data_IF_967221150446
#
_entry.id   IF_967221150446
#
_cell.length_a   1.000
_cell.length_b   1.000
_cell.length_c   1.000
_cell.angle_alpha   90.00
_cell.angle_beta   90.00
_cell.angle_gamma   90.00
#
_symmetry.space_group_name_H-M   'P 1'
#
loop_
_entity.id
_entity.type
_entity.pdbx_description
1 polymer ?
#
# COMPACT_ATOMS: atom_id res chain seq x y z
N UNK A 1 -18.85 36.94 9.86
CA UNK A 1 -17.87 36.79 8.76
C UNK A 1 -18.60 37.76 7.61
N UNK A 2 -19.35 37.24 6.78
CA UNK A 2 -19.74 38.09 5.46
C UNK A 2 -20.75 39.16 6.11
N UNK A 3 -21.67 39.10 6.76
CA UNK A 3 -22.67 40.22 7.31
C UNK A 3 -21.55 40.98 8.13
N UNK A 4 -20.78 40.68 8.87
CA UNK A 4 -19.40 41.79 9.58
C UNK A 4 -18.43 42.28 8.37
N UNK A 5 -18.43 41.86 7.22
CA UNK A 5 -17.95 42.82 6.54
C UNK A 5 -19.20 43.61 5.35
N UNK A 6 -20.03 43.39 5.40
CA UNK A 6 -21.24 44.18 5.15
C UNK A 6 -21.49 45.19 5.86
N UNK A 7 -21.86 45.28 7.03
CA UNK A 7 -21.24 46.01 7.76
C UNK A 7 -20.09 46.96 8.10
N UNK A 8 -19.27 46.61 7.56
CA UNK A 8 -17.61 47.45 7.73
C UNK A 8 -17.62 48.07 6.43
N UNK A 9 -18.28 47.55 5.28
CA UNK A 9 -18.03 48.18 4.06
C UNK A 9 -19.24 49.18 3.78
N UNK A 10 -20.40 49.46 4.73
CA UNK A 10 -21.84 50.36 4.77
C UNK A 10 -21.15 51.64 5.74
N UNK A 11 -20.07 50.99 6.84
CA UNK A 11 -19.47 52.11 7.50
C UNK A 11 -18.00 52.62 7.35
N UNK A 12 -17.38 52.18 6.21
CA UNK A 12 -16.60 53.26 5.04
C UNK A 12 -17.15 53.96 4.56
N UNK A 13 -18.38 53.80 3.76
CA UNK A 13 -18.98 54.40 2.82
C UNK A 13 -19.63 55.43 3.37
N UNK A 14 -20.10 55.38 4.46
CA UNK A 14 -20.47 56.83 5.58
C UNK A 14 -19.69 57.25 5.65
N UNK A 15 -18.26 56.61 6.24
CA UNK A 15 -17.06 57.60 6.60
C UNK A 15 -16.28 58.24 4.94
N UNK A 16 -16.31 57.83 4.49
CA UNK A 16 -16.24 58.34 2.92
C UNK A 16 -16.76 59.44 2.77
N UNK A 17 -18.20 59.63 2.84
CA UNK A 17 -19.25 60.41 2.13
C UNK A 17 -19.24 61.89 3.44
N UNK A 18 -18.81 61.58 4.57
CA UNK A 18 -19.14 62.65 5.86
C UNK A 18 -17.37 63.56 5.72
N UNK A 19 -16.10 62.57 4.81
CA UNK A 19 -14.99 63.52 5.10
C UNK A 19 -14.76 64.37 3.82
N UNK A 20 -14.63 65.85 3.87
CA UNK A 20 -15.09 66.71 3.34
C UNK A 20 -13.43 67.47 2.78
N UNK A 21 -12.10 66.84 3.64
CA UNK A 21 -10.75 67.24 3.31
C UNK A 21 -10.45 65.90 2.01
N UNK A 22 -9.74 66.07 0.52
CA UNK A 22 -9.75 65.86 -0.23
C UNK A 22 -8.21 64.64 0.70
N UNK A 23 -7.56 64.95 1.21
CA UNK A 23 -5.98 64.24 1.97
C UNK A 23 -6.44 63.01 2.48
N UNK A 24 -8.03 62.44 3.27
CA UNK A 24 -8.28 61.49 4.03
C UNK A 24 -9.14 60.62 2.74
N UNK A 25 -9.00 60.66 1.68
CA UNK A 25 -9.69 59.72 0.55
C UNK A 25 -8.91 58.95 0.27
N UNK A 26 -7.65 58.86 0.14
CA UNK A 26 -6.73 58.02 -0.39
C UNK A 26 -6.47 56.75 0.54
N UNK A 27 -6.27 57.25 1.93
CA UNK A 27 -6.44 56.35 3.21
C UNK A 27 -7.43 55.10 2.90
N UNK A 28 -8.77 55.79 2.78
CA UNK A 28 -10.01 55.18 2.57
C UNK A 28 -10.44 54.31 1.75
N UNK A 29 -9.42 54.79 0.08
CA UNK A 29 -9.92 54.08 -1.00
C UNK A 29 -9.04 52.38 -0.60
N UNK A 30 -7.86 52.92 0.10
CA UNK A 30 -6.94 51.76 0.37
C UNK A 30 -7.48 50.57 1.11
N UNK A 31 -8.37 51.42 2.39
CA UNK A 31 -9.29 50.29 3.10
C UNK A 31 -10.60 49.77 2.61
N UNK A 32 -11.08 50.61 1.48
CA UNK A 32 -12.01 50.25 0.70
C UNK A 32 -11.71 48.63 -0.38
N UNK A 33 -10.37 48.62 -0.83
CA UNK A 33 -9.43 48.20 -1.66
C UNK A 33 -8.98 46.25 -1.10
N UNK A 34 -8.49 46.57 0.79
CA UNK A 34 -8.53 45.52 1.41
C UNK A 34 -9.65 44.98 1.42
N UNK A 35 -11.08 45.25 2.31
CA UNK A 35 -12.28 44.61 2.44
C UNK A 35 -12.72 44.28 1.19
N UNK A 36 -12.15 44.77 -0.20
CA UNK A 36 -12.76 44.16 -1.23
C UNK A 36 -12.06 42.55 -1.54
N UNK A 37 -10.60 42.79 -0.82
CA UNK A 37 -9.85 41.40 -1.20
C UNK A 37 -10.38 40.97 0.24
N UNK A 38 -10.81 40.79 1.17
CA UNK A 38 -11.19 39.79 2.22
C UNK A 38 -12.76 39.33 1.73
N UNK A 39 -13.54 40.01 1.28
CA UNK A 39 -14.78 40.01 0.95
C UNK A 39 -14.49 38.69 -0.47
N UNK A 40 -13.46 39.26 -1.15
CA UNK A 40 -13.23 38.10 -2.37
C UNK A 40 -12.72 36.79 -1.96
N UNK A 41 -11.90 36.69 -0.71
CA UNK A 41 -11.06 35.74 -0.61
C UNK A 41 -12.09 34.74 0.58
N UNK A 42 -13.42 35.28 0.76
CA UNK A 42 -14.29 35.02 1.90
C UNK A 42 -15.56 34.34 0.40
N UNK A 43 -15.78 34.72 -0.20
CA UNK A 43 -16.68 34.30 -1.20
C UNK A 43 -16.31 33.33 -2.15
N UNK A 44 -14.69 33.18 -1.85
CA UNK A 44 -14.27 31.53 -2.67
C UNK A 44 -14.07 30.91 -1.83
N UNK A 45 -15.86 30.71 -1.39
CA UNK A 45 -15.45 29.20 -0.52
C UNK A 45 -15.04 27.93 -1.41
N UNK A 46 -14.44 27.30 0.15
CA UNK A 46 -13.79 26.01 -0.08
C UNK A 46 -14.61 25.58 -1.43
N UNK A 47 -13.59 25.29 -2.44
CA UNK A 47 -13.79 24.30 -3.88
C UNK A 47 -13.92 23.08 -3.24
N UNK A 48 -15.42 22.55 -2.81
CA UNK A 48 -15.50 21.19 -2.82
C UNK A 48 -16.21 20.28 -4.16
N UNK A 49 -15.73 18.95 -4.04
CA UNK A 49 -15.70 18.41 -5.11
C UNK A 49 -16.91 17.81 -4.72
N UNK A 50 -17.93 18.00 -6.16
CA UNK A 50 -19.04 17.39 -6.37
C UNK A 50 -19.07 16.04 -6.92
N UNK A 51 -20.00 14.67 -6.57
CA UNK A 51 -20.23 13.75 -6.96
C UNK A 51 -20.06 13.03 -8.06
N UNK A 52 -19.28 12.36 -8.90
CA UNK A 52 -19.28 12.00 -10.37
C UNK A 52 -19.88 10.60 -10.17
N UNK A 53 -20.98 10.67 -11.36
CA UNK A 53 -21.32 9.53 -11.77
C UNK A 53 -20.71 8.39 -12.40
N UNK A 54 -19.93 8.70 -13.64
CA UNK A 54 -19.26 7.66 -14.11
C UNK A 54 -17.90 8.01 -14.21
N UNK A 55 -16.84 7.25 -14.11
CA UNK A 55 -15.25 7.09 -13.77
C UNK A 55 -14.77 7.81 -15.05
N UNK A 56 -14.89 9.29 -15.75
CA UNK A 56 -14.47 9.55 -16.81
C UNK A 56 -12.43 9.23 -16.84
N UNK A 57 -12.51 9.03 -18.21
CA UNK A 57 -10.90 8.82 -18.82
C UNK A 57 -10.69 10.36 -19.37
N UNK A 58 -11.35 10.81 -19.48
CA UNK A 58 -10.79 12.63 -19.62
C UNK A 58 -10.12 13.24 -19.30
N UNK A 59 -9.01 14.15 -20.03
CA UNK A 59 -7.92 14.50 -19.47
C UNK A 59 -8.31 16.05 -19.03
N UNK A 60 -9.22 16.84 -17.74
CA UNK A 60 -8.83 17.51 -17.42
C UNK A 60 -8.94 18.08 -16.35
N UNK A 61 -8.64 19.18 -16.15
CA UNK A 61 -8.27 20.11 -14.34
C UNK A 61 -9.01 19.48 -13.76
N UNK A 62 -10.65 19.83 -13.84
CA UNK A 62 -11.94 19.51 -13.09
C UNK A 62 -12.26 17.61 -12.82
N UNK A 63 -11.26 16.94 -13.50
CA UNK A 63 -11.73 15.49 -13.28
C UNK A 63 -10.35 14.82 -12.24
N UNK A 64 -10.82 14.54 -10.96
CA UNK A 64 -9.77 13.63 -10.15
C UNK A 64 -9.69 12.69 -10.49
N UNK A 65 -10.25 11.61 -11.09
CA UNK A 65 -9.81 9.98 -11.97
C UNK A 65 -8.58 10.14 -13.16
N UNK A 66 -9.01 11.59 -13.85
CA UNK A 66 -7.79 11.14 -14.73
C UNK A 66 -6.94 10.61 -14.87
N UNK A 67 -6.03 10.71 -14.07
CA UNK A 67 -4.29 10.05 -13.96
C UNK A 67 -4.62 8.69 -13.63
N UNK A 68 -5.64 8.43 -12.43
CA UNK A 68 -6.43 6.78 -12.24
C UNK A 68 -6.65 6.33 -13.38
N UNK A 69 -7.64 6.70 -14.48
CA UNK A 69 -7.37 6.20 -15.61
C UNK A 69 -6.35 5.93 -16.53
N UNK A 70 -5.57 7.03 -16.82
CA UNK A 70 -4.67 6.68 -17.57
C UNK A 70 -3.94 5.08 -17.29
N UNK A 71 -4.10 4.87 -16.26
CA UNK A 71 -3.39 3.61 -15.76
C UNK A 71 -4.11 2.20 -16.64
N UNK A 72 -5.20 2.59 -17.31
CA UNK A 72 -6.11 1.72 -18.35
C UNK A 72 -6.02 1.63 -19.66
N UNK A 73 -5.25 3.42 -20.06
CA UNK A 73 -4.88 3.56 -21.46
C UNK A 73 -3.24 2.86 -21.15
N UNK A 74 -2.72 3.15 -20.10
CA UNK A 74 -0.96 2.08 -20.22
C UNK A 74 -0.84 0.79 -20.27
N UNK A 75 -2.09 0.27 -20.49
CA UNK A 75 -2.26 -1.52 -19.97
C UNK A 75 -1.96 -2.38 -18.77
N UNK A 76 -1.97 -1.23 -17.79
CA UNK A 76 -1.48 -1.46 -16.53
C UNK A 76 -2.78 -2.63 -15.98
N UNK A 77 -3.77 -1.57 -16.11
CA UNK A 77 -5.18 -2.49 -15.32
C UNK A 77 -6.01 -2.32 -16.25
N UNK A 78 -6.79 -3.28 -17.20
CA UNK A 78 -7.41 -3.76 -18.25
C UNK A 78 -8.96 -2.20 -17.49
N UNK A 79 -9.54 -2.69 -16.37
CA UNK A 79 -10.78 -1.67 -15.88
C UNK A 79 -10.79 -1.41 -14.64
N UNK A 80 -10.00 -0.14 -14.42
CA UNK A 80 -9.73 0.25 -13.40
C UNK A 80 -11.25 1.09 -13.09
N UNK A 81 -12.06 0.72 -13.42
CA UNK A 81 -13.31 1.55 -13.08
C UNK A 81 -14.23 0.72 -11.76
N UNK A 82 -13.87 -0.30 -12.39
CA UNK A 82 -14.43 -1.42 -11.14
C UNK A 82 -13.83 -1.28 -9.71
N UNK A 83 -12.78 -0.08 -9.06
CA UNK A 83 -12.58 -0.60 -7.89
C UNK A 83 -13.73 0.14 -7.52
N UNK A 84 -14.78 1.11 -8.09
CA UNK A 84 -15.86 1.48 -7.37
C UNK A 84 -17.46 -0.13 -6.61
N UNK A 85 -16.60 -0.55 -7.96
CA UNK A 85 -17.69 -2.28 -7.24
C UNK A 85 -17.16 -2.94 -5.67
N UNK A 86 -15.80 -2.20 -5.29
CA UNK A 86 -15.58 -3.15 -4.23
C UNK A 86 -15.97 -2.26 -2.79
N UNK A 87 -15.58 -2.98 -1.88
CA UNK A 87 -15.83 -2.82 -0.57
C UNK A 87 -15.20 -3.25 0.31
N UNK A 88 -14.34 -2.48 1.28
CA UNK A 88 -13.32 -2.88 1.99
C UNK A 88 -13.47 -2.19 3.32
N UNK A 89 -12.95 -3.37 4.74
CA UNK A 89 -13.24 -2.75 6.32
C UNK A 89 -11.83 -2.56 6.70
N UNK A 90 -11.92 -1.39 7.32
CA UNK A 90 -10.36 -1.63 7.32
C UNK A 90 -10.57 -1.21 9.21
N UNK A 91 -9.83 -1.91 9.98
CA UNK A 91 -9.57 -2.35 11.18
C UNK A 91 -8.47 -1.50 12.00
N UNK A 92 -8.82 -0.55 12.94
CA UNK A 92 -7.95 0.44 13.08
C UNK A 92 -7.26 1.53 11.98
N UNK A 93 -8.14 2.75 12.81
CA UNK A 93 -7.92 3.98 11.98
C UNK A 93 -6.86 5.00 13.21
N UNK A 94 -5.85 4.27 12.84
CA UNK A 94 -4.48 4.69 13.56
C UNK A 94 -3.39 5.17 12.60
N UNK A 95 -2.35 5.08 12.80
CA UNK A 95 -1.56 5.91 11.68
C UNK A 95 -1.16 5.28 10.29
N UNK A 96 -1.14 3.37 10.06
CA UNK A 96 -1.45 2.97 9.28
C UNK A 96 -2.85 2.82 8.47
N UNK A 97 -3.44 2.98 8.98
CA UNK A 97 -5.15 2.52 8.71
C UNK A 97 -5.95 3.91 8.39
N UNK A 98 -5.71 5.09 9.00
CA UNK A 98 -5.96 6.61 8.62
C UNK A 98 -5.28 6.81 7.32
N UNK A 99 -4.02 6.40 6.73
CA UNK A 99 -3.18 6.66 5.66
C UNK A 99 -3.75 5.85 4.52
N UNK A 100 -4.13 4.43 4.89
CA UNK A 100 -4.57 3.34 3.68
C UNK A 100 -6.14 3.41 3.25
N UNK A 101 -6.84 4.16 4.29
CA UNK A 101 -8.16 4.64 4.08
C UNK A 101 -8.25 5.85 3.52
N UNK A 102 -7.29 6.89 3.74
CA UNK A 102 -6.96 8.12 2.71
C UNK A 102 -7.02 7.39 1.11
N UNK A 103 -5.82 6.54 1.34
CA UNK A 103 -5.27 6.63 -0.17
C UNK A 103 -6.26 5.20 -1.21
N UNK A 104 -7.44 4.75 -0.29
CA UNK A 104 -8.66 3.67 -1.37
C UNK A 104 -9.38 5.04 -1.35
N UNK A 105 -9.55 6.16 -0.81
CA UNK A 105 -10.46 6.52 -1.06
C UNK A 105 -10.07 7.92 -1.90
N UNK A 106 -9.25 8.31 -2.20
CA UNK A 106 -8.56 8.71 -3.37
C UNK A 106 -8.53 7.76 -4.53
N UNK A 107 -8.57 6.37 -4.37
CA UNK A 107 -8.57 5.53 -5.53
C UNK A 107 -9.71 5.71 -5.80
N UNK A 108 -10.58 6.24 -5.47
CA UNK A 108 -12.40 6.14 -5.74
C UNK A 108 -12.83 4.52 -5.53
N UNK A 109 -12.57 3.95 -3.95
CA UNK A 109 -13.04 2.30 -3.59
C UNK A 109 -14.68 2.71 -3.75
N UNK A 110 -15.19 1.95 -3.57
CA UNK A 110 -16.92 1.66 -3.81
C UNK A 110 -17.43 2.05 -2.18
N UNK A 111 -16.83 1.93 -1.43
CA UNK A 111 -17.13 1.31 -0.08
C UNK A 111 -16.28 1.07 1.04
N UNK A 112 -16.05 1.80 1.91
CA UNK A 112 -15.50 1.47 3.41
C UNK A 112 -15.85 1.71 4.64
N UNK A 113 -15.68 0.44 5.25
CA UNK A 113 -16.66 0.20 6.17
C UNK A 113 -14.86 0.42 7.64
N UNK A 114 -15.06 2.00 8.27
CA UNK A 114 -14.28 2.24 9.22
C UNK A 114 -14.21 1.51 10.68
N UNK A 115 -13.40 0.57 11.47
CA UNK A 115 -13.73 0.64 13.06
C UNK A 115 -12.66 0.68 13.65
N UNK A 116 -12.84 2.12 14.73
CA UNK A 116 -11.68 2.22 15.54
C UNK A 116 -12.93 2.77 17.04
N UNK A 117 -12.71 2.20 18.15
CA UNK A 117 -13.07 2.83 19.48
C UNK A 117 -11.93 3.99 19.94
N UNK A 118 -10.98 4.48 19.54
CA UNK A 118 -10.14 5.10 20.46
C UNK A 118 -10.89 6.95 19.94
N UNK A 119 -10.40 7.93 20.30
CA UNK A 119 -10.68 9.26 19.93
C UNK A 119 -9.48 10.27 19.75
N UNK A 120 -9.08 11.11 18.90
CA UNK A 120 -7.99 11.82 18.19
C UNK A 120 -7.45 12.24 19.67
N UNK A 121 -6.22 11.81 19.76
CA UNK A 121 -5.44 13.00 20.59
C UNK A 121 -4.45 13.76 20.04
N UNK A 122 -3.97 14.85 21.07
CA UNK A 122 -2.94 15.55 20.48
C UNK A 122 -1.47 15.03 20.11
N UNK A 123 -1.14 13.67 21.13
CA UNK A 123 -0.20 12.85 20.99
C UNK A 123 0.06 12.06 19.52
N UNK A 124 -1.70 12.08 18.52
CA UNK A 124 -1.39 11.25 17.41
C UNK A 124 -1.08 12.34 16.30
N UNK A 125 -0.49 13.44 16.82
CA UNK A 125 0.09 14.76 15.55
C UNK A 125 1.52 14.52 15.14
N UNK A 126 1.92 13.86 15.70
CA UNK A 126 3.29 13.45 14.89
C UNK A 126 2.78 12.06 13.81
N UNK A 127 1.58 12.02 13.94
CA UNK A 127 1.25 10.64 12.37
C UNK A 127 0.96 11.46 11.78
N UNK A 128 0.43 11.06 10.04
CA UNK A 128 -0.50 11.66 8.69
C UNK A 128 -1.75 11.77 9.30
N UNK A 129 -2.59 12.64 8.66
CA UNK A 129 -4.37 12.63 8.34
C UNK A 129 -5.02 13.13 9.52
N UNK A 130 -4.88 12.98 10.45
CA UNK A 130 -5.52 13.95 11.75
C UNK A 130 -5.28 15.18 11.70
N UNK A 131 -5.95 16.19 12.13
CA UNK A 131 -5.74 17.32 12.45
C UNK A 131 -5.83 17.95 13.99
N UNK A 132 -4.95 19.03 14.35
CA UNK A 132 -5.60 19.39 15.71
C UNK A 132 -6.84 19.92 15.80
N UNK A 133 -7.60 20.73 15.17
CA UNK A 133 -9.49 21.03 14.94
C UNK A 133 -9.85 19.34 15.25
N UNK A 134 -9.38 18.32 15.22
CA UNK A 134 -10.34 17.19 15.49
C UNK A 134 -10.18 16.48 16.42
N UNK A 135 -9.00 17.16 17.92
CA UNK A 135 -8.74 16.25 19.29
C UNK A 135 -10.46 16.24 20.04
N UNK A 136 -10.37 15.01 20.55
CA UNK A 136 -11.71 14.72 21.18
C UNK A 136 -12.29 14.19 20.47
N UNK A 137 -12.75 14.07 18.77
CA UNK A 137 -13.47 13.61 18.31
C UNK A 137 -13.42 12.05 17.81
N UNK A 138 -14.23 10.89 17.78
CA UNK A 138 -13.71 9.67 17.41
C UNK A 138 -13.21 9.57 16.03
N UNK A 139 -12.25 8.66 16.25
CA UNK A 139 -10.94 8.38 15.43
C UNK A 139 -12.11 8.28 13.64
N UNK A 140 -13.43 7.86 14.16
CA UNK A 140 -14.23 7.38 13.39
C UNK A 140 -14.35 8.00 12.59
N UNK A 141 -15.38 9.22 13.53
CA UNK A 141 -15.93 9.99 13.10
C UNK A 141 -15.47 11.42 12.07
N UNK A 142 -13.46 11.62 13.18
CA UNK A 142 -13.24 12.66 12.22
C UNK A 142 -12.58 12.17 10.62
N UNK A 143 -12.21 10.81 10.95
CA UNK A 143 -11.89 10.46 9.41
C UNK A 143 -13.03 9.94 8.19
N UNK A 144 -13.95 9.85 8.73
CA UNK A 144 -15.44 9.98 7.77
C UNK A 144 -15.58 11.65 7.41
N UNK A 145 -15.23 12.24 8.09
CA UNK A 145 -15.58 13.86 8.23
C UNK A 145 -14.47 14.21 6.74
N UNK A 146 -13.26 13.86 7.04
CA UNK A 146 -12.06 14.04 6.28
C UNK A 146 -12.57 13.27 5.04
N UNK A 147 -12.38 11.99 4.87
CA UNK A 147 -12.16 11.13 3.74
C UNK A 147 -13.97 11.60 2.98
N UNK A 148 -14.91 12.19 3.75
CA UNK A 148 -16.25 12.61 2.65
C UNK A 148 -15.62 13.61 1.86
N UNK A 149 -15.05 14.62 2.54
CA UNK A 149 -14.47 16.01 1.85
C UNK A 149 -14.00 15.78 0.60
N UNK A 150 -12.57 14.59 1.06
CA UNK A 150 -11.67 14.30 0.33
C UNK A 150 -12.50 13.41 -1.47
N UNK A 151 -13.54 12.43 -1.27
CA UNK A 151 -13.77 11.85 -2.26
C UNK A 151 -15.79 11.70 -1.98
N UNK A 152 -16.45 12.49 -2.13
CA UNK A 152 -18.03 12.48 -1.98
C UNK A 152 -18.58 11.24 -2.47
N UNK A 153 -17.82 10.76 -3.46
CA UNK A 153 -18.35 9.23 -4.26
C UNK A 153 -18.10 7.94 -3.81
N UNK A 154 -17.31 8.13 -2.46
CA UNK A 154 -17.04 6.72 -1.54
C UNK A 154 -18.06 6.91 -0.70
N UNK A 155 -19.02 5.57 -0.21
CA UNK A 155 -19.64 5.37 0.75
C UNK A 155 -19.03 4.28 1.99
N UNK A 156 -18.89 6.11 2.98
CA UNK A 156 -18.44 5.69 4.00
C UNK A 156 -19.23 4.86 5.37
N UNK A 157 -19.14 4.33 6.25
CA UNK A 157 -19.70 3.43 7.06
C UNK A 157 -18.46 3.36 8.18
N UNK A 158 -18.19 4.18 9.63
CA UNK A 158 -18.20 3.91 10.90
C UNK A 158 -18.79 3.23 11.82
N UNK A 159 -17.85 2.54 12.36
CA UNK A 159 -18.20 1.61 13.57
C UNK A 159 -17.25 2.06 15.06
N UNK A 160 -18.30 2.99 15.72
CA UNK A 160 -17.36 3.22 17.31
C UNK A 160 -17.19 2.40 17.95
N UNK A 161 -16.72 1.25 17.87
CA UNK A 161 -16.51 0.02 19.17
C UNK A 161 -15.11 -0.63 19.23
N UNK A 162 -15.40 -1.21 20.02
CA UNK A 162 -14.17 -2.23 20.37
C UNK A 162 -14.32 -3.42 20.09
N UNK A 163 -13.99 -4.15 19.20
CA UNK A 163 -14.51 -5.25 18.48
C UNK A 163 -14.14 -6.48 19.11
N UNK A 164 -12.75 -6.57 20.00
CA UNK A 164 -12.66 -8.17 20.81
C UNK A 164 -13.94 -7.66 22.17
N UNK A 165 -14.96 -7.14 22.29
CA UNK A 165 -15.55 -6.96 23.10
C UNK A 165 -16.80 -8.06 22.35
N UNK A 166 -17.67 -8.78 23.06
CA UNK A 166 -18.81 -10.04 22.13
C UNK A 166 -19.25 -8.97 21.72
N UNK A 167 -19.77 -7.87 21.86
CA UNK A 167 -20.98 -7.17 21.19
C UNK A 167 -20.55 -6.41 20.19
N UNK A 168 -19.16 -5.74 20.39
CA UNK A 168 -17.96 -5.36 19.34
C UNK A 168 -18.07 -6.59 18.59
N UNK A 169 -17.66 -7.44 18.96
CA UNK A 169 -17.42 -8.29 17.79
C UNK A 169 -18.54 -9.24 16.92
N UNK A 170 -19.63 -9.33 17.62
CA UNK A 170 -21.13 -9.77 16.81
C UNK A 170 -21.54 -8.69 16.23
N UNK A 171 -21.38 -7.29 16.01
CA UNK A 171 -21.14 -5.85 15.73
C UNK A 171 -20.37 -6.10 14.00
N UNK A 172 -19.54 -5.98 14.23
CA UNK A 172 -18.67 -6.68 13.52
C UNK A 172 -18.42 -7.68 11.73
N UNK A 173 -19.07 -8.75 13.02
CA UNK A 173 -19.56 -10.03 11.88
C UNK A 173 -20.62 -9.93 11.31
N UNK A 174 -21.60 -9.11 11.56
CA UNK A 174 -23.05 -8.68 11.25
C UNK A 174 -22.96 -7.33 10.25
N UNK A 175 -21.99 -6.75 10.33
CA UNK A 175 -22.15 -5.70 9.16
C UNK A 175 -20.89 -6.09 8.19
N UNK A 176 -19.57 -7.26 8.47
CA UNK A 176 -18.89 -7.98 7.51
C UNK A 176 -20.09 -8.75 6.60
N UNK A 177 -20.85 -9.01 7.03
CA UNK A 177 -21.75 -10.26 6.00
C UNK A 177 -22.78 -9.02 5.53
N UNK A 178 -23.17 -8.01 5.75
CA UNK A 178 -23.86 -6.99 5.11
C UNK A 178 -23.57 -6.88 3.58
N UNK A 179 -24.75 -7.38 3.07
CA UNK A 179 -24.38 -7.27 1.60
C UNK A 179 -25.42 -6.48 0.82
N UNK A 180 -25.65 -5.34 1.60
CA UNK A 180 -26.47 -4.05 1.20
C UNK A 180 -25.81 -3.10 -0.35
N UNK A 181 -24.56 -3.25 -0.09
CA UNK A 181 -23.86 -2.44 -1.40
C UNK A 181 -23.69 -3.30 -2.76
N UNK A 182 -23.84 -4.46 -2.06
CA UNK A 182 -23.58 -5.84 -3.30
C UNK A 182 -24.37 -7.18 -2.89
N UNK A 183 -25.57 -6.66 -3.59
CA UNK A 183 -26.62 -7.85 -3.06
C UNK A 183 -26.07 -9.21 -4.01
N UNK A 184 -26.01 -9.00 -4.68
CA UNK A 184 -25.50 -10.67 -5.60
C UNK A 184 -24.14 -11.03 -5.55
N UNK A 185 -23.34 -10.64 -4.16
CA UNK A 185 -22.02 -11.46 -3.91
C UNK A 185 -22.13 -12.34 -3.18
N UNK A 186 -21.69 -13.23 -3.67
CA UNK A 186 -21.52 -14.47 -2.90
C UNK A 186 -20.31 -14.25 -1.86
N UNK A 187 -20.66 -15.02 -0.48
CA UNK A 187 -19.60 -14.88 0.60
C UNK A 187 -20.17 -13.81 1.70
N UNK A 188 -19.14 -13.04 1.67
CA UNK A 188 -19.38 -11.93 3.33
C UNK A 188 -19.96 -11.06 2.27
N UNK A 189 -20.22 -9.74 2.80
CA UNK A 189 -20.58 -8.35 2.14
C UNK A 189 -19.68 -7.37 1.83
N UNK A 190 -18.07 -7.67 2.30
CA UNK A 190 -16.91 -7.15 1.94
C UNK A 190 -16.42 -7.90 0.78
N UNK A 191 -15.15 -7.37 0.17
CA UNK A 191 -14.47 -7.98 -0.76
C UNK A 191 -12.97 -8.31 -0.09
N UNK A 192 -12.65 -7.47 0.88
CA UNK A 192 -11.44 -7.17 1.73
C UNK A 192 -11.21 -6.69 3.17
N UNK A 193 -11.06 -7.20 4.36
CA UNK A 193 -10.49 -6.61 5.07
C UNK A 193 -9.25 -6.44 5.57
N UNK A 194 -8.71 -4.89 6.13
CA UNK A 194 -7.77 -4.63 6.19
C UNK A 194 -7.35 -4.63 7.37
N UNK A 195 -6.52 -5.09 8.52
CA UNK A 195 -6.14 -5.40 9.82
C UNK A 195 -5.20 -4.24 9.86
N UNK A 196 -5.33 -2.75 10.62
CA UNK A 196 -4.29 -1.97 11.31
C UNK A 196 -3.99 -1.38 12.82
N UNK A 197 -4.75 -2.50 13.38
CA UNK A 197 -4.28 -2.60 14.52
C UNK A 197 -3.23 -2.93 15.70
N UNK A 198 -3.16 -2.06 16.46
CA UNK A 198 -1.57 -2.06 17.72
C UNK A 198 -1.48 -3.19 18.34
N UNK A 199 -2.43 -4.30 18.65
CA UNK A 199 -2.27 -5.42 19.84
C UNK A 199 -2.91 -6.86 19.02
N UNK A 200 -2.02 -7.64 19.87
CA UNK A 200 -2.33 -9.14 19.29
C UNK A 200 -4.12 -9.26 19.52
N UNK A 201 -4.61 -9.47 20.56
CA UNK A 201 -5.72 -9.29 20.76
C UNK A 201 -6.78 -8.73 19.94
N UNK A 202 -6.63 -7.67 19.17
CA UNK A 202 -7.51 -7.61 18.13
C UNK A 202 -7.21 -7.85 16.77
N UNK A 203 -5.84 -8.32 16.55
CA UNK A 203 -5.18 -8.79 15.17
C UNK A 203 -5.83 -10.65 15.47
N UNK A 204 -6.15 -10.97 16.62
CA UNK A 204 -6.54 -12.42 17.02
C UNK A 204 -8.24 -12.31 16.75
N UNK A 205 -8.91 -11.04 16.89
CA UNK A 205 -10.47 -11.15 16.58
C UNK A 205 -10.77 -10.98 15.22
N UNK A 206 -10.19 -10.36 14.52
CA UNK A 206 -9.86 -10.21 12.90
C UNK A 206 -9.77 -11.49 12.27
N UNK A 207 -8.90 -11.90 12.99
CA UNK A 207 -8.82 -13.71 12.68
C UNK A 207 -9.40 -14.54 12.89
N UNK A 208 -10.11 -14.53 13.81
CA UNK A 208 -11.29 -15.50 13.92
C UNK A 208 -12.10 -15.27 13.19
N UNK A 209 -13.03 -13.72 12.82
CA UNK A 209 -13.82 -13.57 12.08
C UNK A 209 -13.60 -13.86 10.57
N UNK A 210 -12.63 -13.64 10.53
CA UNK A 210 -12.13 -13.66 8.72
C UNK A 210 -12.28 -15.42 8.45
N UNK A 211 -11.69 -16.50 9.59
CA UNK A 211 -12.24 -17.91 9.78
C UNK A 211 -13.31 -18.68 9.19
N UNK A 212 -14.02 -17.32 10.51
CA UNK A 212 -15.40 -18.19 10.32
C UNK A 212 -16.47 -17.86 8.74
N UNK A 213 -15.91 -16.40 8.72
CA UNK A 213 -16.81 -15.93 7.21
C UNK A 213 -16.08 -16.45 5.87
N UNK A 214 -14.91 -16.79 5.88
CA UNK A 214 -13.68 -17.52 5.05
C UNK A 214 -13.89 -15.96 4.04
N UNK A 215 -13.52 -15.00 4.86
CA UNK A 215 -13.18 -13.94 4.14
C UNK A 215 -11.62 -13.44 4.24
N UNK A 216 -11.47 -13.25 3.18
CA UNK A 216 -9.89 -12.62 2.70
C UNK A 216 -9.27 -11.56 3.22
N UNK A 217 -8.62 -11.15 4.01
CA UNK A 217 -7.69 -9.83 4.33
C UNK A 217 -6.03 -9.68 4.73
N UNK A 218 -5.88 -8.75 5.14
CA UNK A 218 -4.68 -8.34 4.93
C UNK A 218 -4.46 -7.74 6.04
N UNK A 219 -3.49 -8.43 6.60
CA UNK A 219 -2.49 -7.93 8.24
C UNK A 219 -1.53 -6.60 7.99
N UNK A 220 -1.43 -5.95 8.33
CA UNK A 220 -0.32 -4.75 8.34
C UNK A 220 0.46 -4.32 10.03
N UNK A 221 1.83 -4.13 10.14
CA UNK A 221 2.54 -4.17 11.74
C UNK A 221 3.47 -3.38 11.30
N UNK A 222 3.70 -2.64 12.51
CA UNK A 222 4.72 -1.42 12.38
C UNK A 222 5.56 -1.80 13.92
N UNK A 223 6.93 -2.41 13.35
CA UNK A 223 8.05 -2.16 15.12
C UNK A 223 7.44 -1.67 16.01
N UNK A 224 7.67 -1.53 17.70
CA UNK A 224 7.68 -1.05 18.40
C UNK A 224 8.88 0.07 18.38
N UNK A 225 9.86 -0.38 17.37
CA UNK A 225 11.20 1.15 17.41
C UNK A 225 10.80 1.71 16.40
N UNK A 226 9.69 1.61 15.39
CA UNK A 226 8.89 2.11 14.48
C UNK A 226 10.59 2.08 12.90
N UNK A 227 11.39 1.07 12.84
CA UNK A 227 12.05 1.26 12.00
C UNK A 227 11.86 -0.15 10.86
N UNK A 228 11.21 -1.10 11.00
CA UNK A 228 10.36 -1.77 10.72
C UNK A 228 8.78 -1.83 10.23
N UNK A 229 8.23 -2.82 9.38
CA UNK A 229 7.05 -3.08 9.32
C UNK A 229 6.65 -4.00 7.83
N UNK A 230 5.30 -4.80 8.20
CA UNK A 230 4.76 -5.64 7.25
C UNK A 230 3.54 -5.28 6.63
N UNK A 231 3.66 -5.83 5.50
CA UNK A 231 1.77 -6.70 5.30
C UNK A 231 2.24 -7.83 4.85
N UNK A 232 1.07 -8.62 5.51
CA UNK A 232 0.78 -10.24 5.16
C UNK A 232 -0.85 -10.45 4.27
N UNK A 233 -0.85 -11.16 3.33
CA UNK A 233 -2.20 -11.61 3.30
C UNK A 233 -2.53 -13.00 3.42
N UNK A 234 -3.85 -12.61 3.79
CA UNK A 234 -4.40 -13.83 4.46
C UNK A 234 -5.59 -14.53 3.71
N UNK A 235 -5.50 -15.86 3.25
CA UNK A 235 -6.77 -16.39 2.69
C UNK A 235 -7.10 -17.45 3.47
N UNK A 236 -8.20 -17.44 4.01
CA UNK A 236 -8.43 -18.73 4.96
C UNK A 236 -8.48 -19.91 3.96
N UNK A 237 -7.68 -21.44 4.97
CA UNK A 237 -7.32 -22.53 4.07
C UNK A 237 -6.39 -22.59 3.66
N UNK A 238 -5.99 -21.62 2.16
CA UNK A 238 -4.89 -21.44 1.56
C UNK A 238 -3.46 -21.07 2.23
N UNK A 239 -3.67 -19.38 2.59
CA UNK A 239 -2.29 -19.32 3.42
C UNK A 239 -2.46 -19.75 4.91
N UNK A 240 -1.08 -18.93 5.52
CA UNK A 240 -1.23 -19.04 7.21
C UNK A 240 -2.20 -17.95 8.06
N UNK A 241 -2.81 -18.65 8.23
CA UNK A 241 -4.37 -17.54 9.36
C UNK A 241 -3.35 -17.21 10.76
N UNK A 242 -3.31 -16.38 11.32
CA UNK A 242 -2.72 -15.48 12.08
C UNK A 242 -2.15 -16.61 13.21
N UNK A 243 -2.90 -17.39 13.68
CA UNK A 243 -3.24 -18.45 14.51
C UNK A 243 -2.23 -19.41 14.23
N UNK A 244 -1.55 -19.48 12.83
CA UNK A 244 -0.70 -21.02 12.60
C UNK A 244 0.53 -20.68 13.02
N UNK A 245 0.74 -19.31 13.05
CA UNK A 245 2.51 -18.97 13.09
C UNK A 245 2.47 -17.70 14.31
N UNK A 246 1.75 -18.12 15.42
CA UNK A 246 1.48 -17.11 16.57
C UNK A 246 2.72 -16.43 17.01
N UNK A 247 3.16 -15.27 17.83
CA UNK A 247 4.30 -14.72 18.22
C UNK A 247 4.18 -14.96 19.38
N UNK A 248 5.23 -14.75 20.37
CA UNK A 248 5.68 -15.68 21.21
C UNK A 248 4.87 -15.38 22.71
N UNK A 249 3.92 -14.23 22.75
CA UNK A 249 3.38 -13.67 23.85
C UNK A 249 1.81 -14.30 23.93
N UNK A 250 1.13 -14.62 22.22
CA UNK A 250 0.35 -15.02 22.26
C UNK A 250 0.44 -16.56 22.86
N UNK A 251 1.39 -17.34 22.34
CA UNK A 251 1.42 -18.92 21.92
C UNK A 251 1.78 -19.23 23.35
N UNK A 252 2.53 -18.36 24.30
CA UNK A 252 2.50 -18.34 25.91
C UNK A 252 1.60 -17.53 26.67
N UNK A 253 0.26 -17.43 26.13
CA UNK A 253 -1.21 -17.44 27.43
C UNK A 253 -0.84 -16.00 28.08
N UNK A 254 0.68 -15.22 27.55
CA UNK A 254 0.60 -13.95 28.68
C UNK A 254 -0.16 -12.55 28.14
N UNK A 255 -0.38 -12.30 28.94
CA UNK A 255 -1.73 -10.93 29.00
C UNK A 255 -0.54 -9.90 27.98
N UNK A 256 -0.97 -9.48 26.96
CA UNK A 256 0.02 -7.79 26.35
C UNK A 256 0.14 -7.30 27.19
N UNK A 257 -1.27 -6.28 28.13
CA UNK A 257 -1.47 -5.58 28.39
C UNK A 257 0.09 -5.56 30.12
N UNK A 258 0.61 -6.57 30.27
CA UNK A 258 1.39 -6.56 31.20
C UNK A 258 3.14 -6.35 30.66
N UNK A 259 3.26 -6.36 29.91
CA UNK A 259 4.50 -5.79 28.59
C UNK A 259 4.57 -4.56 29.01
N UNK A 260 3.12 -3.55 28.44
CA UNK A 260 2.94 -2.64 28.73
C UNK A 260 3.42 -1.20 29.67
N UNK A 261 4.43 -1.06 29.73
CA UNK A 261 5.25 0.08 30.97
C UNK A 261 4.16 1.78 30.78
N UNK A 262 3.53 1.50 32.14
CA UNK A 262 2.69 3.11 31.92
C UNK A 262 3.86 4.52 31.79
N UNK A 263 3.43 5.23 30.94
CA UNK A 263 4.37 6.26 30.53
C UNK A 263 4.95 5.58 29.36
N UNK A 264 5.09 4.59 28.61
CA UNK A 264 6.10 4.19 27.87
C UNK A 264 5.28 4.16 26.36
N UNK A 265 5.39 5.15 25.53
CA UNK A 265 5.13 4.87 24.05
C UNK A 265 5.92 4.04 23.23
N UNK A 266 5.31 3.38 22.51
CA UNK A 266 6.32 2.82 21.16
C UNK A 266 6.52 3.79 20.26
N UNK A 267 7.56 3.83 19.80
CA UNK A 267 7.94 4.60 18.92
C UNK A 267 7.28 4.89 17.40
N UNK A 268 6.97 5.99 16.71
CA UNK A 268 6.20 6.16 16.06
C UNK A 268 6.03 7.15 15.13
N UNK A 269 6.90 6.84 13.47
CA UNK A 269 7.85 7.21 12.75
C UNK A 269 6.48 7.89 11.34
N UNK A 270 6.33 9.06 10.84
CA UNK A 270 4.94 8.48 9.74
C UNK A 270 5.58 8.51 8.75
N UNK A 271 6.95 8.49 8.10
CA UNK A 271 7.90 8.07 7.29
C UNK A 271 7.28 6.28 6.89
N UNK A 272 7.55 5.21 8.40
CA UNK A 272 7.24 3.86 8.19
C UNK A 272 5.89 3.60 7.94
N UNK A 273 4.67 4.62 8.34
CA UNK A 273 3.89 4.51 8.62
C UNK A 273 3.58 4.82 6.79
N UNK A 274 3.68 5.51 6.42
CA UNK A 274 3.25 5.78 5.09
C UNK A 274 3.70 4.93 4.30
N UNK A 275 5.00 4.41 4.29
CA UNK A 275 5.61 3.47 3.55
C UNK A 275 4.58 1.68 3.42
N UNK A 276 4.02 1.57 4.95
CA UNK A 276 3.28 0.35 4.90
C UNK A 276 1.97 0.36 4.69
N UNK A 277 1.30 1.64 4.46
CA UNK A 277 0.15 1.62 4.33
C UNK A 277 0.02 2.08 2.78
N UNK A 278 1.31 2.41 1.70
CA UNK A 278 1.30 2.29 0.87
C UNK A 278 1.07 1.19 0.34
N UNK A 279 2.32 0.03 0.71
CA UNK A 279 2.72 -1.26 0.27
C UNK A 279 1.36 -1.69 0.43
N UNK A 280 0.43 -1.67 1.58
CA UNK A 280 -0.93 -2.75 2.14
C UNK A 280 -1.82 -1.81 1.05
N UNK A 281 -2.16 -0.47 0.88
CA UNK A 281 -3.29 -0.42 -0.05
C UNK A 281 -2.88 -0.64 -1.75
N UNK A 282 -1.61 -0.47 -2.50
CA UNK A 282 -0.77 -1.16 -3.59
C UNK A 282 -1.08 -2.35 -3.36
N UNK A 283 -0.96 -3.70 -2.55
CA UNK A 283 -1.21 -4.82 -2.47
C UNK A 283 -2.83 -5.06 -2.57
N UNK A 284 -3.94 -4.49 -1.90
CA UNK A 284 -5.06 -4.16 -2.34
C UNK A 284 -5.70 -4.07 -3.51
N UNK A 285 -4.93 -3.13 -4.38
CA UNK A 285 -5.25 -2.73 -5.56
C UNK A 285 -4.82 -3.94 -6.89
N UNK A 286 -3.54 -4.49 -6.65
CA UNK A 286 -3.53 -6.04 -7.06
C UNK A 286 -4.22 -6.96 -6.78
N UNK A 287 -4.49 -6.89 -5.71
CA UNK A 287 -5.40 -7.90 -5.04
C UNK A 287 -7.25 -8.17 -5.85
N UNK A 288 -7.77 -6.38 -5.95
CA UNK A 288 -8.93 -6.80 -6.25
C UNK A 288 -9.13 -6.07 -7.83
N UNK A 289 -8.08 -5.36 -8.15
CA UNK A 289 -8.19 -5.45 -9.68
C UNK A 289 -7.36 -5.77 -10.52
N UNK A 290 -6.63 -6.76 -10.16
CA UNK A 290 -6.21 -8.08 -10.79
C UNK A 290 -5.26 -7.85 -11.79
N UNK A 291 -4.03 -7.02 -11.36
CA UNK A 291 -2.76 -6.60 -11.79
C UNK A 291 -1.58 -6.60 -10.94
N UNK A 292 -0.61 -7.17 -11.91
CA UNK A 292 0.98 -7.06 -11.24
C UNK A 292 0.64 -8.55 -10.41
N UNK A 293 2.03 -8.45 -9.24
CA UNK A 293 2.02 -9.92 -8.85
C UNK A 293 1.52 -9.30 -7.12
N UNK A 294 -0.05 -10.43 -6.71
CA UNK A 294 0.14 -9.98 -5.30
C UNK A 294 1.15 -10.43 -4.20
N UNK A 295 1.15 -9.45 -3.07
CA UNK A 295 2.59 -10.31 -2.28
C UNK A 295 2.32 -10.98 -1.17
N UNK A 296 2.08 -12.52 -0.86
CA UNK A 296 1.47 -13.37 0.53
C UNK A 296 2.07 -12.71 2.00
N UNK A 297 3.06 -12.06 1.39
CA UNK A 297 4.04 -11.08 2.86
C UNK A 297 5.24 -10.45 2.23
N UNK A 298 5.00 -9.05 2.39
CA UNK A 298 5.98 -8.30 1.85
C UNK A 298 6.68 -7.47 3.46
N UNK A 299 7.80 -8.02 4.08
CA UNK A 299 8.55 -7.18 4.93
C UNK A 299 9.14 -5.39 4.66
N UNK A 300 9.41 -4.89 5.23
CA UNK A 300 10.06 -3.54 5.69
C UNK A 300 11.19 -3.65 6.27
N UNK A 301 12.49 -2.97 6.19
CA UNK A 301 13.53 -2.95 7.44
C UNK A 301 13.72 -1.48 7.15
N UNK A 302 13.59 -0.61 7.35
CA UNK A 302 14.40 0.79 7.08
C UNK A 302 15.18 1.28 7.37
N UNK A 303 16.68 0.38 7.98
CA UNK A 303 17.93 0.36 8.24
C UNK A 303 18.67 -0.10 7.60
N UNK A 304 18.29 -0.81 6.95
CA UNK A 304 18.96 -1.82 5.49
C UNK A 304 18.33 -1.58 4.09
N UNK A 305 17.10 -0.59 3.85
CA UNK A 305 16.26 -0.32 3.06
C UNK A 305 15.67 -2.13 2.64
N UNK A 306 15.86 -2.73 2.89
CA UNK A 306 15.36 -4.26 2.60
C UNK A 306 13.69 -4.72 2.72
N UNK A 307 13.44 -5.40 1.51
CA UNK A 307 11.52 -5.31 1.53
C UNK A 307 11.99 -7.48 1.44
N UNK A 308 11.85 -8.33 2.28
CA UNK A 308 11.83 -9.36 2.19
C UNK A 308 10.99 -9.99 1.68
N UNK A 309 10.37 -10.93 0.52
CA UNK A 309 9.06 -11.31 0.52
C UNK A 309 8.93 -13.04 0.96
N UNK A 310 7.98 -13.40 1.51
CA UNK A 310 7.56 -14.40 1.95
C UNK A 310 6.79 -15.22 1.80
N UNK A 311 6.17 -16.99 1.69
CA UNK A 311 5.14 -16.98 1.76
C UNK A 311 4.68 -18.01 3.07
N UNK A 312 4.04 -17.97 3.75
CA UNK A 312 3.06 -18.24 5.12
C UNK A 312 2.20 -19.08 4.37
N UNK A 313 2.42 -20.75 4.55
CA UNK A 313 1.47 -21.79 4.75
C UNK A 313 0.67 -22.25 5.85
N UNK A 314 -0.47 -22.65 5.97
CA UNK A 314 -1.18 -23.15 6.64
C UNK A 314 -0.54 -23.91 7.78
N UNK A 315 -0.93 -24.00 8.88
CA UNK A 315 -0.14 -25.05 9.81
C UNK A 315 -1.30 -25.92 10.08
N UNK A 316 -1.06 -27.01 9.53
CA UNK A 316 -2.26 -28.06 9.63
C UNK A 316 -2.55 -28.75 10.95
N UNK A 317 -1.80 -27.95 11.93
CA UNK A 317 -2.14 -28.04 13.86
C UNK A 317 -2.46 -26.81 14.14
N UNK A 318 -2.99 -25.39 13.44
CA UNK A 318 -3.38 -24.60 13.90
C UNK A 318 -4.46 -24.77 15.05
N UNK A 319 -3.88 -23.88 16.08
CA UNK A 319 -4.90 -24.27 17.52
C UNK A 319 -6.40 -23.36 17.03
N UNK A 320 -6.83 -22.70 16.41
CA UNK A 320 -7.63 -22.66 15.46
C UNK A 320 -8.52 -23.61 14.49
N UNK A 321 -9.67 -24.06 15.13
CA UNK A 321 -10.38 -25.22 14.88
C UNK A 321 -11.25 -24.92 13.27
N UNK A 322 -11.48 -23.53 13.09
CA UNK A 322 -12.06 -23.23 11.93
C UNK A 322 -11.26 -22.92 10.89
N UNK A 323 -10.06 -22.72 11.09
CA UNK A 323 -8.87 -22.60 10.25
C UNK A 323 -8.81 -23.77 9.62
N UNK A 324 -8.75 -25.36 10.32
CA UNK A 324 -8.05 -26.18 9.63
C UNK A 324 -9.74 -26.83 8.87
N UNK A 325 -10.79 -26.36 8.83
CA UNK A 325 -11.65 -26.66 8.79
C UNK A 325 -11.76 -26.01 7.19
N UNK A 326 -11.09 -24.55 7.17
CA UNK A 326 -11.02 -24.34 5.69
C UNK A 326 -9.89 -24.67 5.14
N UNK A 327 -9.08 -25.18 5.50
CA UNK A 327 -7.84 -26.07 5.15
C UNK A 327 -8.23 -27.39 4.22
N UNK A 328 -9.28 -27.65 5.00
CA UNK A 328 -9.80 -28.81 4.19
C UNK A 328 -10.63 -28.56 3.35
N UNK A 329 -11.34 -27.66 3.23
CA UNK A 329 -12.28 -27.21 2.08
C UNK A 329 -11.38 -26.49 0.63
N UNK A 330 -10.36 -26.17 1.14
CA UNK A 330 -9.10 -25.51 0.31
C UNK A 330 -8.83 -26.62 -0.62
N UNK A 331 -8.13 -27.70 0.15
CA UNK A 331 -7.73 -29.00 -0.26
C UNK A 331 -8.57 -29.72 -1.41
N UNK A 332 -10.08 -29.52 -1.16
CA UNK A 332 -10.74 -30.08 -1.60
C UNK A 332 -11.04 -29.70 -2.98
N UNK A 333 -11.13 -28.25 -2.52
CA UNK A 333 -11.30 -27.09 -3.80
C UNK A 333 -9.82 -26.84 -4.76
N UNK A 334 -8.95 -27.08 -4.39
CA UNK A 334 -7.62 -26.54 -4.98
C UNK A 334 -7.59 -27.36 -6.58
N UNK A 335 -7.47 -28.71 -6.40
CA UNK A 335 -7.02 -29.44 -8.07
C UNK A 335 -8.06 -29.08 -9.14
N UNK A 336 -9.74 -28.02 -8.76
CA UNK A 336 -10.15 -27.40 -9.90
C UNK A 336 -9.62 -26.26 -9.97
N UNK A 337 -9.59 -25.52 -9.34
CA UNK A 337 -9.11 -23.69 -9.03
C UNK A 337 -7.65 -23.90 -9.79
N UNK A 338 -6.93 -24.47 -9.50
CA UNK A 338 -5.22 -24.58 -10.30
C UNK A 338 -5.66 -25.01 -11.84
N UNK A 339 -6.48 -25.93 -11.94
CA UNK A 339 -6.68 -26.24 -13.40
C UNK A 339 -7.30 -24.81 -14.29
N UNK A 340 -8.49 -24.55 -13.73
CA UNK A 340 -9.09 -23.01 -14.22
C UNK A 340 -7.96 -21.89 -14.07
N UNK A 341 -7.40 -21.96 -13.27
CA UNK A 341 -6.23 -20.85 -13.17
C UNK A 341 -4.79 -21.67 -14.52
N UNK A 342 -4.72 -22.14 -14.30
CA UNK A 342 -3.86 -22.95 -15.54
C UNK A 342 -4.55 -22.45 -17.40
N UNK A 343 -5.85 -23.03 -17.20
CA UNK A 343 -6.87 -22.77 -18.32
C UNK A 343 -6.75 -21.45 -18.79
N UNK A 344 -6.49 -20.77 -17.83
CA UNK A 344 -6.65 -18.93 -18.17
C UNK A 344 -5.62 -18.55 -18.59
N UNK A 345 -4.71 -18.84 -18.05
CA UNK A 345 -3.79 -18.19 -18.28
C UNK A 345 -2.93 -18.84 -19.89
N UNK A 346 -3.28 -19.92 -20.19
CA UNK A 346 -2.88 -20.59 -21.51
C UNK A 346 -3.99 -19.84 -22.25
N UNK A 347 -5.32 -19.43 -22.22
CA UNK A 347 -5.95 -18.63 -22.79
C UNK A 347 -5.86 -17.51 -23.22
N UNK A 348 -4.98 -16.73 -22.20
CA UNK A 348 -4.56 -15.23 -22.58
C UNK A 348 -3.08 -15.64 -22.96
N UNK A 349 -2.07 -16.29 -23.05
CA UNK A 349 -1.25 -16.61 -23.25
C UNK A 349 -1.50 -16.86 -25.01
N UNK A 350 -2.43 -17.38 -25.53
CA UNK A 350 -2.92 -17.81 -27.01
C UNK A 350 -3.45 -16.14 -27.80
N UNK A 351 -3.93 -15.61 -26.68
CA UNK A 351 -4.28 -13.88 -27.31
C UNK A 351 -2.98 -13.34 -27.22
N UNK A 352 -1.99 -13.32 -26.81
CA UNK A 352 -1.20 -12.02 -27.23
C UNK A 352 -0.57 -12.05 -28.41
N UNK A 353 -0.94 -11.11 -29.85
CA UNK A 353 -0.72 -11.34 -31.20
C UNK A 353 0.78 -10.65 -31.28
N UNK A 354 1.61 -11.68 -31.99
CA UNK A 354 2.91 -11.54 -32.27
C UNK A 354 3.38 -10.21 -32.76
N UNK A 355 3.48 -8.56 -31.90
CA UNK A 355 3.70 -7.67 -32.56
C UNK A 355 5.00 -7.53 -32.67
N UNK A 356 5.61 -6.88 -33.98
CA UNK A 356 6.78 -6.66 -34.15
C UNK A 356 7.43 -5.60 -32.76
N UNK A 357 8.55 -6.55 -32.52
CA UNK A 357 8.93 -5.91 -30.85
C UNK A 357 9.82 -5.24 -31.20
N UNK A 358 10.19 -4.64 -32.07
CA UNK A 358 10.77 -3.19 -32.91
C UNK A 358 10.27 -2.89 -34.53
N UNK A 359 9.33 -2.03 -33.88
CA UNK A 359 8.84 -0.99 -35.33
C UNK A 359 9.60 -0.92 -36.50
N UNK A 360 11.02 -0.35 -35.58
CA UNK A 360 12.08 0.21 -36.56
C UNK A 360 13.05 -1.11 -35.93
N UNK A 361 13.75 -1.90 -36.91
CA UNK A 361 15.04 -2.05 -37.37
C UNK A 361 16.38 -2.13 -38.15
N UNK A 362 16.01 -0.77 -38.45
CA UNK A 362 17.29 -0.17 -39.86
C UNK A 362 18.58 -0.70 -40.06
N UNK A 363 19.25 -0.89 -38.39
CA UNK A 363 20.75 -1.68 -38.15
C UNK A 363 20.29 -3.07 -38.37
N UNK A 364 19.47 -3.76 -38.48
CA UNK A 364 19.63 -5.48 -38.63
C UNK A 364 20.24 -6.30 -37.43
N UNK A 365 19.35 -5.42 -36.30
CA UNK A 365 20.05 -5.98 -34.89
C UNK A 365 19.35 -7.06 -34.32
N UNK A 366 19.62 -8.33 -34.12
CA UNK A 366 19.02 -9.11 -34.10
C UNK A 366 19.51 -9.55 -32.58
N UNK A 367 18.51 -10.44 -31.55
CA UNK A 367 18.99 -10.98 -30.29
C UNK A 367 19.69 -12.35 -30.55
N UNK A 368 20.85 -12.19 -30.55
CA UNK A 368 21.45 -13.85 -30.62
C UNK A 368 21.31 -14.60 -29.11
N UNK A 369 20.47 -15.42 -28.74
CA UNK A 369 20.05 -16.89 -27.46
C UNK A 369 21.55 -17.25 -27.30
N UNK A 370 22.57 -16.48 -26.04
CA UNK A 370 23.45 -17.41 -25.56
C UNK A 370 23.85 -18.73 -25.58
N UNK A 371 22.36 -19.46 -25.91
CA UNK A 371 22.72 -21.27 -26.20
C UNK A 371 23.05 -21.54 -27.60
N UNK A 372 23.02 -20.66 -28.38
CA UNK A 372 23.22 -21.22 -29.83
C UNK A 372 24.75 -20.34 -30.57
N UNK A 373 25.30 -20.28 -29.81
CA UNK A 373 26.84 -20.43 -30.44
C UNK A 373 27.47 -21.57 -30.90
N UNK A 374 26.83 -22.40 -31.87
CA UNK A 374 26.88 -23.40 -32.66
C UNK A 374 26.86 -23.15 -34.14
N UNK A 375 27.98 -21.67 -34.14
CA UNK A 375 27.70 -21.62 -35.71
C UNK A 375 29.11 -22.54 -36.60
N UNK A 376 28.22 -23.76 -37.12
CA UNK A 376 28.63 -24.47 -38.02
C UNK A 376 28.60 -23.52 -39.51
N UNK A 377 29.65 -22.98 -40.02
CA UNK A 377 30.07 -22.58 -41.54
C UNK A 377 29.64 -20.94 -41.57
N UNK A 378 30.25 -20.23 -40.46
CA UNK A 378 30.65 -18.82 -40.74
C UNK A 378 32.13 -18.47 -40.05
N UNK A 379 32.74 -18.25 -42.22
CA UNK A 379 33.99 -17.66 -42.10
C UNK A 379 34.60 -16.74 -41.50
N UNK A 380 34.97 -16.25 -39.65
CA UNK A 380 35.57 -15.56 -39.52
C UNK A 380 36.33 -14.72 -39.99
N UNK A 381 36.44 -14.42 -40.86
CA UNK A 381 36.95 -13.28 -41.53
C UNK A 381 37.26 -11.86 -40.80
N UNK A 382 38.61 -12.03 -39.66
CA UNK A 382 38.57 -10.91 -38.44
C UNK A 382 39.09 -9.83 -38.70
N UNK A 383 39.19 -9.52 -40.43
CA UNK A 383 40.14 -8.28 -40.99
C UNK A 383 38.75 -7.13 -40.92
N UNK A 384 39.72 -5.57 -40.54
CA UNK A 384 39.19 -4.84 -40.45
C UNK A 384 39.84 -4.16 -42.07
N UNK A 385 38.53 -3.54 -42.32
CA UNK A 385 38.65 -2.58 -44.15
C UNK A 385 39.89 -1.27 -43.81
N UNK A 386 40.55 -1.39 -44.51
CA UNK A 386 41.97 -0.31 -44.99
C UNK A 386 41.75 0.76 -44.31
N UNK A 387 42.39 1.27 -43.33
CA UNK A 387 42.17 2.69 -42.69
C UNK A 387 41.68 2.60 -40.95
N UNK A 388 41.13 1.34 -40.93
CA UNK A 388 40.42 1.36 -39.31
C UNK A 388 41.63 0.65 -38.39
N UNK A 389 42.04 0.80 -37.35
CA UNK A 389 42.51 0.05 -36.26
C UNK A 389 42.03 0.20 -35.10
N UNK A 390 42.04 -1.46 -34.34
CA UNK A 390 41.49 -0.93 -32.88
C UNK A 390 42.30 -0.36 -32.01
N UNK A 391 41.73 0.29 -31.28
CA UNK A 391 41.79 1.84 -29.71
C UNK A 391 42.62 0.59 -28.54
N UNK A 392 42.06 -0.82 -28.73
CA UNK A 392 42.21 -2.31 -27.43
C UNK A 392 42.58 -3.43 -28.23
N UNK A 393 43.43 -3.95 -27.92
CA UNK A 393 44.26 -5.74 -28.33
C UNK A 393 42.71 -6.72 -28.27
N UNK A 394 42.30 -7.17 -29.01
CA UNK A 394 41.41 -8.76 -28.85
C UNK A 394 41.97 -9.47 -28.09
N UNK A 395 40.73 -9.46 -26.97
CA UNK A 395 40.48 -10.64 -25.52
C UNK A 395 41.91 -11.69 -25.42
N UNK A 396 41.66 -12.48 -26.39
CA UNK A 396 42.91 -13.21 -26.95
C UNK A 396 43.95 -13.28 -26.92
N UNK A 397 44.57 -11.90 -27.01
CA UNK A 397 46.40 -11.74 -27.10
C UNK A 397 46.49 -11.63 -25.44
N UNK A 398 46.09 -11.72 -24.73
CA UNK A 398 47.09 -11.37 -23.34
C UNK A 398 48.08 -12.66 -23.62
N UNK A 399 48.98 -11.96 -23.60
CA UNK A 399 50.52 -12.45 -23.57
C UNK A 399 50.89 -12.92 -22.15
N UNK A 400 50.67 -14.20 -21.73
CA UNK A 400 51.10 -14.90 -20.30
C UNK A 400 52.37 -14.55 -20.76
N UNK A 401 52.98 -14.13 -19.38
CA UNK A 401 54.33 -14.09 -18.92
C UNK A 401 54.33 -15.67 -18.72
N UNK A 402 55.65 -15.92 -18.83
CA UNK A 402 56.67 -17.69 -18.83
C UNK A 402 56.11 -17.66 -17.48
N UNK A 403 55.65 -19.36 -17.05
CA UNK A 403 55.77 -19.90 -16.00
C UNK A 403 57.43 -19.84 -15.67
N UNK A 404 57.38 -18.80 -14.11
CA UNK A 404 58.41 -18.79 -13.33
C UNK A 404 58.00 -19.58 -12.27
N UNK A 405 59.08 -20.83 -12.25
CA UNK A 405 59.12 -22.35 -11.58
C UNK A 405 59.13 -21.64 -9.77
N UNK A 406 57.72 -22.18 -9.60
CA UNK A 406 57.76 -21.88 -7.81
C UNK A 406 56.68 -22.96 -7.75
N UNK A 407 57.42 -23.64 -6.44
CA UNK A 407 56.93 -25.41 -6.28
C UNK A 407 55.65 -25.67 -5.78
N UNK A 408 55.28 -26.53 -5.98
CA UNK A 408 53.47 -27.50 -5.05
C UNK A 408 54.18 -27.17 -3.76
N UNK A 409 52.84 -27.09 -3.56
CA UNK A 409 52.61 -26.85 -1.66
C UNK A 409 52.59 -28.31 -1.07
N UNK A 410 53.85 -28.48 0.02
CA UNK A 410 54.23 -29.29 0.53
C UNK A 410 53.36 -29.48 1.99
N UNK A 411 53.36 -30.77 2.14
CA UNK A 411 52.54 -30.88 3.89
C UNK A 411 52.52 -30.58 4.95
N UNK A 412 53.94 -29.57 5.36
CA UNK A 412 53.98 -28.70 6.21
C UNK A 412 52.88 -27.52 6.28
N UNK A 413 52.53 -26.72 5.53
CA UNK A 413 51.68 -26.04 5.02
C UNK A 413 50.29 -25.93 6.13
N UNK A 414 49.79 -26.99 5.92
CA UNK A 414 48.94 -27.57 6.77
C UNK A 414 48.97 -28.06 8.30
N UNK A 415 50.19 -28.42 8.93
CA UNK A 415 50.40 -28.56 10.18
C UNK A 415 50.62 -27.06 10.97
N UNK A 416 51.00 -26.31 10.31
CA UNK A 416 51.48 -24.91 10.80
C UNK A 416 50.21 -24.17 10.77
N UNK A 417 49.22 -24.14 9.99
CA UNK A 417 47.62 -23.05 9.89
C UNK A 417 46.87 -24.08 11.29
N UNK A 418 46.79 -25.35 11.17
CA UNK A 418 46.38 -25.33 12.53
C UNK A 418 46.86 -25.49 13.43
N UNK A 419 48.29 -25.39 13.63
CA UNK A 419 48.82 -25.22 15.02
C UNK A 419 47.83 -23.97 15.42
N UNK A 420 48.36 -22.46 14.37
CA UNK A 420 48.01 -21.02 14.54
C UNK A 420 46.53 -21.13 14.89
N UNK A 421 45.49 -22.16 14.12
CA UNK A 421 43.97 -22.54 14.69
C UNK A 421 43.91 -22.80 16.30
N UNK A 422 44.73 -23.49 16.92
CA UNK A 422 44.55 -24.04 18.21
C UNK A 422 45.14 -23.05 19.23
N UNK A 423 45.98 -22.08 18.81
CA UNK A 423 46.70 -21.10 19.76
C UNK A 423 45.66 -19.95 19.36
N UNK A 424 44.91 -19.88 18.67
CA UNK A 424 43.87 -18.41 18.56
C UNK A 424 42.63 -19.05 19.31
N UNK A 425 42.07 -20.38 19.62
CA UNK A 425 41.43 -20.95 20.52
C UNK A 425 41.25 -21.28 22.38
N UNK A 426 42.65 -21.18 22.69
CA UNK A 426 42.82 -20.89 24.05
C UNK A 426 43.26 -19.50 24.60
#
# INVERSE_FOLDING_TARGET
MEVELEEMWNDLESLKQSLTDPSHRGPVDKLQLHLERLTNLSKSGPVRRSRVKDMSAEVVDSNPYSRLMALQRMGIVENYERIREFSVAIVGIGGVGSVAAEMLTRCGIGRLLLYDYDKVELANMNRLFFRPEQVGMTKTDAAVQTLADINPDVVLESYTLNITTVQGFETCMSSLRNKSFSPTKEGSGVDLVLSCVDNYEARMAVNQACNELNQTWMESGVSEDAVSGHIQLLIPGETACFACAPPLVVASGIDERTLKREGVCAASLPTTMGVVAGLLVQNTLKFLLKFGHVSPYLGYNSLKDFFPTMEMRPNPQCSNVVCLERQKEYVIAKPARDAAAKAKMEAEALTVEEIPLHADNEWNISVVDEVEIEIEGATTSDALPEGLVRELPIADESQHPAPTESAAPSSDDLEDLRRQLEALNS
#
